data_IF_175114489808
#
_entry.id   IF_175114489808
#
_cell.length_a   1.000
_cell.length_b   1.000
_cell.length_c   1.000
_cell.angle_alpha   90.00
_cell.angle_beta   90.00
_cell.angle_gamma   90.00
#
_symmetry.space_group_name_H-M   'P 1'
#
loop_
_entity.id
_entity.type
_entity.pdbx_description
1 polymer ?
#
# COMPACT_ATOMS: atom_id res chain seq x y z
N UNK A 1 -23.25 19.73 -12.95
CA UNK A 1 -21.37 20.47 -13.05
C UNK A 1 -20.41 20.38 -13.67
N UNK A 2 -20.27 22.03 -13.22
CA UNK A 2 -19.37 22.19 -14.58
C UNK A 2 -17.96 20.92 -13.80
N UNK A 3 -17.53 19.88 -15.29
CA UNK A 3 -16.02 19.37 -14.67
C UNK A 3 -14.76 20.08 -14.61
N UNK A 4 -14.67 19.57 -13.23
CA UNK A 4 -13.12 20.23 -12.84
C UNK A 4 -12.22 19.65 -14.32
N UNK A 5 -11.32 20.98 -14.46
CA UNK A 5 -10.40 20.78 -15.24
C UNK A 5 -9.59 19.55 -15.08
N UNK A 6 -8.86 18.94 -15.38
CA UNK A 6 -7.69 18.09 -14.95
C UNK A 6 -6.57 18.47 -14.64
N UNK A 7 -6.11 17.75 -13.39
CA UNK A 7 -4.94 18.01 -12.59
C UNK A 7 -3.40 17.98 -13.72
N UNK A 8 -2.44 19.02 -13.28
CA UNK A 8 -1.40 18.62 -14.13
C UNK A 8 -0.82 16.86 -14.39
N UNK A 9 -0.78 16.34 -13.02
CA UNK A 9 -0.52 14.78 -12.96
C UNK A 9 -1.78 14.16 -13.83
N UNK A 10 -2.66 14.16 -14.25
CA UNK A 10 -3.82 13.51 -14.85
C UNK A 10 -3.64 14.18 -16.38
N UNK A 11 -3.75 14.94 -16.69
CA UNK A 11 -2.97 16.13 -17.95
C UNK A 11 -1.97 14.94 -18.71
N UNK A 12 -0.70 14.85 -17.67
CA UNK A 12 0.68 14.19 -18.18
C UNK A 12 0.45 12.54 -18.71
N UNK A 13 -1.01 12.11 -17.80
CA UNK A 13 -1.04 10.45 -18.14
C UNK A 13 -1.30 10.40 -19.51
N UNK A 14 -2.63 11.60 -19.53
CA UNK A 14 -3.13 12.14 -20.89
C UNK A 14 -2.38 11.81 -22.32
N UNK A 15 -1.05 12.73 -21.95
CA UNK A 15 -0.15 13.34 -22.97
C UNK A 15 0.37 11.76 -23.22
N UNK A 16 1.20 11.08 -22.33
CA UNK A 16 1.72 9.82 -22.04
C UNK A 16 1.51 9.15 -23.29
N UNK A 17 -0.04 8.77 -22.60
CA UNK A 17 -0.55 7.81 -23.76
C UNK A 17 -0.88 8.41 -25.52
N UNK A 18 -0.87 9.75 -25.88
CA UNK A 18 -0.89 10.35 -26.90
C UNK A 18 0.63 10.18 -27.55
N UNK A 19 1.69 10.34 -27.24
CA UNK A 19 2.94 10.39 -27.30
C UNK A 19 3.59 8.99 -27.85
N UNK A 20 2.92 7.89 -26.82
CA UNK A 20 3.07 6.85 -26.98
C UNK A 20 2.43 5.02 -27.96
N UNK A 21 0.77 6.33 -28.02
CA UNK A 21 -0.01 5.36 -28.63
C UNK A 21 -0.29 4.22 -27.91
N UNK A 22 -0.93 4.89 -26.67
CA UNK A 22 -1.15 3.90 -25.56
C UNK A 22 -3.47 4.07 -25.46
N UNK A 23 -3.69 5.02 -26.04
CA UNK A 23 -4.82 4.86 -25.85
C UNK A 23 -5.91 3.87 -26.27
N UNK A 24 -5.55 3.00 -27.04
CA UNK A 24 -5.89 1.61 -27.23
C UNK A 24 -5.76 0.73 -26.48
N UNK A 25 -4.77 0.51 -25.61
CA UNK A 25 -4.46 0.02 -24.25
C UNK A 25 -5.40 0.21 -23.40
N UNK A 26 -5.63 1.49 -23.14
CA UNK A 26 -6.14 2.01 -22.00
C UNK A 26 -7.65 1.54 -22.21
N UNK A 27 -8.29 2.10 -23.41
CA UNK A 27 -9.73 1.53 -23.77
C UNK A 27 -10.15 0.07 -23.75
N UNK A 28 -8.98 -0.72 -24.03
CA UNK A 28 -8.92 -2.37 -23.70
C UNK A 28 -9.21 -2.85 -22.56
N UNK A 29 -8.10 -1.78 -21.94
CA UNK A 29 -8.09 -2.23 -20.45
C UNK A 29 -9.62 -1.97 -19.52
N UNK A 30 -9.83 -0.50 -19.77
CA UNK A 30 -11.81 -0.57 -19.60
C UNK A 30 -12.61 -1.38 -19.84
N UNK A 31 -12.09 -1.73 -21.37
CA UNK A 31 -13.65 -2.39 -21.33
C UNK A 31 -13.52 -4.08 -20.82
N UNK A 32 -12.61 -4.70 -20.65
CA UNK A 32 -11.83 -5.84 -20.10
C UNK A 32 -12.20 -5.71 -18.28
N UNK A 33 -11.71 -4.41 -17.50
CA UNK A 33 -12.28 -4.23 -16.50
C UNK A 33 -13.68 -4.66 -16.10
N UNK A 34 -14.09 -3.42 -17.04
CA UNK A 34 -15.88 -4.06 -16.46
C UNK A 34 -16.53 -5.39 -16.63
N UNK A 35 -15.66 -6.09 -17.36
CA UNK A 35 -16.34 -7.25 -17.94
C UNK A 35 -16.58 -8.16 -16.51
N UNK A 36 -15.32 -7.67 -14.99
CA UNK A 36 -15.60 -8.18 -13.73
C UNK A 36 -16.82 -8.04 -13.01
N UNK A 37 -17.95 -6.75 -13.81
CA UNK A 37 -19.23 -6.50 -13.29
C UNK A 37 -19.18 -5.97 -11.83
N UNK A 38 -17.84 -5.01 -11.39
CA UNK A 38 -17.66 -4.27 -10.25
C UNK A 38 -18.83 -3.29 -10.07
N UNK A 39 -19.33 -2.89 -9.45
CA UNK A 39 -20.24 -2.00 -9.31
C UNK A 39 -20.02 -0.66 -9.55
N UNK A 40 -18.70 -0.39 -8.66
CA UNK A 40 -17.46 0.56 -8.26
C UNK A 40 -17.57 1.16 -9.91
N UNK A 41 -17.15 0.47 -11.35
CA UNK A 41 -17.14 0.49 -12.39
C UNK A 41 -17.89 1.21 -13.46
N UNK A 42 -19.61 1.10 -13.05
CA UNK A 42 -20.64 1.35 -13.73
C UNK A 42 -20.34 2.79 -14.74
N UNK A 43 -19.61 3.56 -13.61
CA UNK A 43 -19.66 4.74 -13.94
C UNK A 43 -18.64 5.48 -14.85
N UNK A 44 -17.70 4.09 -15.12
CA UNK A 44 -16.58 4.60 -15.90
C UNK A 44 -16.40 3.61 -17.03
N UNK A 45 -17.08 4.42 -18.41
CA UNK A 45 -17.53 3.42 -19.51
C UNK A 45 -16.24 4.01 -21.44
N UNK A 46 -15.69 5.04 -20.85
CA UNK A 46 -14.48 5.01 -21.49
C UNK A 46 -13.17 6.29 -20.80
N UNK A 47 -12.38 5.92 -21.87
CA UNK A 47 -11.06 6.79 -21.40
C UNK A 47 -11.47 8.36 -20.57
N UNK A 48 -12.56 9.06 -21.08
CA UNK A 48 -12.60 10.75 -20.24
C UNK A 48 -13.35 10.06 -18.91
N UNK A 49 -14.03 9.23 -18.46
CA UNK A 49 -14.38 9.17 -17.50
C UNK A 49 -13.56 8.57 -16.56
N UNK A 50 -12.68 7.54 -17.38
CA UNK A 50 -11.44 7.03 -16.67
C UNK A 50 -9.97 8.26 -15.64
N UNK A 51 -10.50 9.13 -17.07
CA UNK A 51 -9.39 10.05 -16.39
C UNK A 51 -10.18 11.09 -15.31
N UNK A 52 -11.65 11.19 -15.48
CA UNK A 52 -12.32 12.30 -14.54
C UNK A 52 -12.28 11.27 -13.45
N UNK A 53 -12.34 9.76 -13.29
CA UNK A 53 -12.36 9.50 -11.94
C UNK A 53 -11.34 9.58 -11.45
N UNK A 54 -10.06 9.31 -11.77
CA UNK A 54 -8.30 9.32 -10.85
C UNK A 54 -8.52 11.05 -10.94
N UNK A 55 -9.10 12.37 -11.43
CA UNK A 55 -9.27 13.30 -10.81
C UNK A 55 -9.40 13.63 -10.34
N UNK A 56 -11.07 13.10 -9.85
CA UNK A 56 -11.44 13.28 -8.81
C UNK A 56 -10.72 12.84 -7.34
N UNK A 57 -10.56 11.47 -7.36
CA UNK A 57 -9.50 11.12 -6.72
C UNK A 57 -8.94 11.44 -5.95
N UNK A 58 -8.17 11.97 -6.54
CA UNK A 58 -6.80 13.10 -5.88
C UNK A 58 -7.06 14.25 -4.62
N UNK A 59 -8.85 14.26 -5.29
CA UNK A 59 -9.24 15.28 -3.70
C UNK A 59 -10.80 14.36 -3.14
N UNK A 60 -10.84 13.03 -3.16
CA UNK A 60 -11.47 12.38 -2.26
C UNK A 60 -11.27 12.54 -1.34
N UNK A 61 -12.43 12.61 0.11
CA UNK A 61 -12.32 12.72 1.40
C UNK A 61 -12.84 11.29 1.91
N UNK A 62 -12.14 10.29 2.11
CA UNK A 62 -12.37 9.25 2.51
C UNK A 62 -13.13 9.33 3.72
N UNK A 63 -14.06 7.74 3.38
CA UNK A 63 -15.20 7.74 4.16
C UNK A 63 -15.42 6.29 4.12
N UNK A 64 -16.42 5.70 4.86
CA UNK A 64 -16.66 4.64 5.23
C UNK A 64 -18.23 3.98 5.97
N UNK A 65 -18.19 2.69 5.57
CA UNK A 65 -19.56 1.98 5.38
C UNK A 65 -19.01 1.15 6.96
N UNK A 66 -20.26 0.58 7.19
CA UNK A 66 -20.61 -0.44 8.50
C UNK A 66 -19.64 -1.67 8.18
N UNK A 67 -19.22 -2.36 6.84
CA UNK A 67 -17.84 -3.01 6.34
C UNK A 67 -16.71 -2.95 6.45
N UNK A 68 -16.34 -1.30 6.06
CA UNK A 68 -14.69 -0.99 6.63
C UNK A 68 -14.36 -1.58 5.06
N UNK A 69 -15.21 -1.71 3.71
CA UNK A 69 -14.86 -2.21 2.75
C UNK A 69 -14.45 -0.64 1.66
N UNK A 70 -14.97 0.32 1.89
CA UNK A 70 -15.01 1.81 0.74
C UNK A 70 -13.68 2.35 0.43
N UNK A 71 -13.14 2.69 1.52
CA UNK A 71 -10.98 2.93 1.11
C UNK A 71 -10.76 2.21 0.83
N UNK A 72 -10.64 0.70 1.14
CA UNK A 72 -9.74 -0.54 0.62
C UNK A 72 -10.71 -0.79 -1.30
N UNK A 73 -11.97 -0.85 -1.25
CA UNK A 73 -12.21 -0.68 -2.93
C UNK A 73 -11.88 0.22 -3.63
N UNK A 74 -11.79 1.52 -2.95
CA UNK A 74 -11.62 2.53 -3.91
C UNK A 74 -9.68 2.50 -3.97
N UNK A 75 -9.07 2.42 -3.40
CA UNK A 75 -7.44 2.06 -3.67
C UNK A 75 -7.84 0.69 -4.85
N UNK A 76 -8.68 -0.32 -4.39
CA UNK A 76 -8.58 -1.41 -5.97
C UNK A 76 -9.16 -0.95 -7.10
N UNK A 77 -10.04 -0.36 -7.06
CA UNK A 77 -10.54 0.52 -8.14
C UNK A 77 -9.31 1.34 -8.87
N UNK A 78 -8.98 1.87 -8.58
CA UNK A 78 -7.45 2.83 -9.14
C UNK A 78 -6.53 1.61 -10.06
N UNK A 79 -6.26 0.88 -9.33
CA UNK A 79 -5.26 -0.27 -9.73
C UNK A 79 -5.98 -1.20 -10.60
N UNK A 80 -7.22 -1.44 -10.62
CA UNK A 80 -7.57 -2.30 -11.28
C UNK A 80 -7.86 -2.55 -13.00
N UNK A 81 -7.55 -1.45 -13.37
CA UNK A 81 -7.55 -0.74 -14.56
C UNK A 81 -6.21 -0.90 -15.33
N UNK A 82 -5.15 -0.54 -14.36
CA UNK A 82 -4.07 -0.75 -14.52
C UNK A 82 -3.23 -1.52 -14.75
N UNK A 83 -3.87 -2.84 -14.01
CA UNK A 83 -3.55 -4.33 -13.58
C UNK A 83 -4.18 -5.16 -15.25
N UNK A 84 -4.90 -4.23 -15.69
CA UNK A 84 -5.21 -5.34 -16.84
C UNK A 84 -4.23 -5.58 -17.89
N UNK A 85 -4.55 -6.12 -18.82
CA UNK A 85 -3.45 -7.23 -19.76
C UNK A 85 -2.56 -6.31 -20.54
N UNK A 86 -3.51 -5.07 -20.86
CA UNK A 86 -2.95 -4.25 -22.02
C UNK A 86 -2.46 -2.93 -21.63
N UNK A 87 -2.37 -2.62 -20.18
CA UNK A 87 -1.71 -1.68 -19.35
C UNK A 87 -1.12 -2.26 -18.36
N UNK A 88 -1.03 -3.15 -17.63
CA UNK A 88 0.63 -4.24 -17.08
C UNK A 88 1.53 -3.94 -17.90
N UNK A 89 1.57 -4.79 -19.18
CA UNK A 89 2.86 -4.56 -19.87
C UNK A 89 3.44 -3.10 -19.96
N UNK A 90 2.73 -1.97 -19.55
CA UNK A 90 3.83 -1.00 -20.09
C UNK A 90 4.29 -0.06 -18.58
N UNK A 91 3.48 -1.29 -17.76
CA UNK A 91 4.23 -1.08 -16.11
C UNK A 91 5.72 -1.56 -16.55
N UNK A 92 6.98 -1.39 -14.95
CA UNK A 92 7.98 -2.47 -14.87
C UNK A 92 7.23 -3.20 -14.19
N UNK A 93 8.28 -4.45 -14.60
CA UNK A 93 8.03 -5.78 -14.24
C UNK A 93 8.52 -5.61 -12.59
N UNK A 94 7.94 -6.18 -11.29
CA UNK A 94 8.07 -6.48 -9.92
C UNK A 94 8.75 -7.53 -10.09
N UNK A 95 9.71 -7.23 -9.90
CA UNK A 95 11.36 -8.22 -9.39
C UNK A 95 11.95 -7.43 -7.99
N UNK A 96 12.46 -8.16 -7.55
CA UNK A 96 13.74 -7.73 -6.36
C UNK A 96 14.65 -7.13 -6.76
N UNK A 97 15.69 -7.89 -7.61
CA UNK A 97 16.73 -7.75 -8.73
C UNK A 97 16.31 -6.58 -9.77
N UNK A 98 15.30 -5.89 -9.51
CA UNK A 98 14.84 -4.67 -10.15
C UNK A 98 14.89 -3.61 -9.38
N UNK A 99 15.40 -3.61 -8.10
CA UNK A 99 15.43 -1.98 -7.61
C UNK A 99 16.19 -1.00 -7.97
N UNK A 100 17.22 -1.25 -8.56
CA UNK A 100 17.70 -0.07 -9.28
C UNK A 100 18.01 0.05 -10.70
N UNK A 101 16.76 -0.31 -11.15
CA UNK A 101 16.04 -0.44 -12.89
C UNK A 101 15.33 0.85 -12.36
N UNK A 102 16.01 1.90 -14.19
CA UNK A 102 14.47 2.88 -13.99
C UNK A 102 13.49 2.52 -14.37
N UNK A 103 12.47 3.34 -13.46
CA UNK A 103 10.90 2.51 -13.90
C UNK A 103 10.78 2.69 -15.21
N UNK A 104 9.31 2.10 -15.68
CA UNK A 104 8.59 2.74 -16.72
C UNK A 104 8.10 4.05 -17.06
N UNK A 105 8.28 4.36 -18.04
CA UNK A 105 7.05 6.16 -17.86
C UNK A 105 5.42 6.05 -17.22
N UNK A 106 5.34 5.01 -17.37
CA UNK A 106 3.81 4.43 -16.42
C UNK A 106 4.04 4.35 -15.03
N UNK A 107 4.86 3.58 -14.95
CA UNK A 107 5.12 3.37 -13.75
C UNK A 107 5.41 4.56 -12.52
N UNK A 108 6.73 5.64 -12.96
CA UNK A 108 6.74 6.40 -12.69
C UNK A 108 5.91 7.63 -12.45
N UNK A 109 5.09 7.75 -13.44
CA UNK A 109 3.81 8.15 -13.50
C UNK A 109 2.78 8.18 -12.14
N UNK A 110 3.13 6.69 -12.07
CA UNK A 110 1.95 6.09 -10.99
C UNK A 110 2.73 6.49 -9.38
N UNK A 111 3.63 5.94 -9.60
CA UNK A 111 4.66 6.85 -8.58
C UNK A 111 4.26 8.27 -7.66
N UNK A 112 4.19 9.34 -9.33
CA UNK A 112 4.20 10.68 -8.50
C UNK A 112 2.29 10.90 -8.50
N UNK A 113 1.34 10.38 -9.15
CA UNK A 113 0.22 10.40 -8.56
C UNK A 113 -0.11 9.89 -7.11
N UNK A 114 0.64 8.53 -6.91
CA UNK A 114 -0.04 8.23 -4.92
C UNK A 114 0.99 9.34 -4.44
N UNK A 115 2.37 9.55 -5.00
CA UNK A 115 2.91 10.93 -4.19
C UNK A 115 1.74 11.97 -4.22
N UNK A 116 1.15 12.86 -5.26
CA UNK A 116 0.10 13.73 -5.30
C UNK A 116 -0.96 13.80 -4.31
N UNK A 117 -1.53 12.42 -4.47
CA UNK A 117 -2.99 12.00 -3.76
C UNK A 117 -2.58 12.06 -1.98
N UNK A 118 -1.24 11.57 -1.34
CA UNK A 118 -0.96 11.31 -0.19
C UNK A 118 -0.61 13.21 0.24
N UNK A 119 -0.33 13.80 -0.48
CA UNK A 119 0.35 15.01 -0.40
C UNK A 119 -1.37 15.66 -0.39
N UNK A 120 -2.60 15.31 -0.99
CA UNK A 120 -3.61 15.84 -0.21
C UNK A 120 -4.09 15.84 0.93
N UNK A 121 -4.18 14.07 1.80
CA UNK A 121 -4.03 13.69 2.73
C UNK A 121 -3.57 14.42 3.74
N UNK A 122 -2.54 14.94 3.58
CA UNK A 122 -1.72 15.99 4.37
C UNK A 122 -2.24 17.56 4.89
N UNK A 123 -3.30 17.72 3.72
CA UNK A 123 -4.40 18.71 4.09
C UNK A 123 -4.95 18.67 4.48
N UNK A 124 -5.69 20.08 5.40
CA UNK A 124 -7.20 19.98 6.33
C UNK A 124 -8.46 19.86 5.27
N UNK A 125 -7.95 20.00 4.09
CA UNK A 125 -9.29 19.53 3.36
C UNK A 125 -9.58 18.10 2.98
N UNK A 126 -8.42 17.49 3.33
CA UNK A 126 -8.56 15.73 3.49
C UNK A 126 -9.67 15.13 4.18
N UNK A 127 -10.13 15.59 5.29
CA UNK A 127 -11.08 15.10 6.39
C UNK A 127 -11.70 16.42 6.33
N UNK A 128 -13.34 15.72 7.17
CA UNK A 128 -14.13 16.33 7.97
C UNK A 128 -14.93 15.81 8.98
N UNK A 129 -15.94 16.33 9.74
CA UNK A 129 -16.51 16.02 10.88
C UNK A 129 -17.46 14.71 10.13
N UNK A 130 -17.97 14.21 9.35
CA UNK A 130 -19.16 13.72 8.37
C UNK A 130 -17.85 12.31 8.15
N UNK A 131 -16.83 12.45 7.35
CA UNK A 131 -16.21 11.66 7.31
C UNK A 131 -15.59 10.74 8.15
N UNK A 132 -14.84 11.22 8.93
CA UNK A 132 -14.57 11.05 10.58
C UNK A 132 -15.96 10.06 11.16
N UNK A 133 -16.69 10.58 11.07
CA UNK A 133 -18.13 9.91 11.99
C UNK A 133 -18.07 8.42 11.18
N UNK A 134 -17.83 8.19 9.70
CA UNK A 134 -17.96 7.29 9.08
C UNK A 134 -17.09 6.16 9.96
N UNK A 135 -15.68 6.32 10.23
CA UNK A 135 -14.70 5.78 10.57
C UNK A 135 -14.90 4.79 12.06
N UNK A 136 -15.92 5.97 12.75
CA UNK A 136 -16.86 5.61 14.54
C UNK A 136 -17.36 4.71 14.20
N UNK A 137 -18.52 4.94 13.16
CA UNK A 137 -19.44 3.95 12.54
C UNK A 137 -19.47 2.52 12.25
N UNK A 138 -17.53 2.09 11.88
CA UNK A 138 -17.59 1.38 10.82
C UNK A 138 -17.17 -0.18 11.85
N UNK A 139 -17.45 -0.68 12.38
CA UNK A 139 -16.81 -1.81 14.00
C UNK A 139 -15.56 -1.95 13.08
N UNK A 140 -15.27 -2.95 12.05
CA UNK A 140 -13.73 -2.95 11.15
C UNK A 140 -12.51 -2.33 12.31
N UNK A 141 -12.97 -0.93 11.67
CA UNK A 141 -11.91 0.08 12.87
C UNK A 141 -11.96 -0.12 13.46
N UNK A 142 -12.07 -0.59 14.53
CA UNK A 142 -12.26 -1.01 16.04
C UNK A 142 -11.93 0.86 16.77
N UNK A 143 -12.14 2.05 16.31
CA UNK A 143 -11.93 3.42 16.98
C UNK A 143 -11.74 3.66 18.43
N UNK A 144 -12.70 2.72 19.27
CA UNK A 144 -12.52 3.13 20.65
C UNK A 144 -11.18 2.08 21.04
N UNK A 145 -10.30 1.80 20.11
CA UNK A 145 -9.22 1.17 20.42
C UNK A 145 -8.23 2.45 20.68
N UNK A 146 -8.30 3.68 19.94
CA UNK A 146 -7.46 4.75 19.67
C UNK A 146 -7.66 6.31 20.22
N UNK A 147 -6.91 6.66 20.22
CA UNK A 147 -6.31 7.86 21.44
C UNK A 147 -6.99 9.05 20.15
N UNK A 148 -7.70 9.58 19.85
CA UNK A 148 -8.55 10.76 19.87
C UNK A 148 -7.59 12.02 20.56
N UNK A 149 -7.45 13.42 18.92
CA UNK A 149 -6.51 14.03 19.57
C UNK A 149 -7.31 15.34 19.87
N UNK A 150 -7.29 16.04 20.78
CA UNK A 150 -7.46 17.22 21.18
C UNK A 150 -7.99 18.22 19.89
N UNK A 151 -9.06 18.51 20.13
CA UNK A 151 -9.33 19.74 18.08
C UNK A 151 -9.71 18.46 17.50
N UNK A 152 -9.92 17.44 17.56
CA UNK A 152 -10.50 15.70 16.50
C UNK A 152 -9.14 16.30 15.51
N UNK A 153 -9.45 14.76 14.54
CA UNK A 153 -8.40 15.27 13.33
C UNK A 153 -8.33 15.85 12.43
N UNK A 154 -7.40 16.16 12.05
CA UNK A 154 -6.94 17.56 11.15
C UNK A 154 -6.79 17.20 9.79
N UNK A 155 -6.33 16.06 9.68
CA UNK A 155 -5.63 15.65 8.00
C UNK A 155 -5.94 13.84 8.11
N UNK A 156 -6.36 13.44 7.05
CA UNK A 156 -6.53 12.17 7.00
C UNK A 156 -5.51 11.17 7.40
N UNK A 157 -3.90 11.91 6.60
CA UNK A 157 -2.78 10.85 7.32
C UNK A 157 -3.06 10.95 8.64
N UNK A 158 -3.11 12.19 9.11
CA UNK A 158 -3.34 11.97 10.94
C UNK A 158 -4.05 11.07 11.33
N UNK A 159 -5.39 11.08 10.66
CA UNK A 159 -6.40 10.15 11.32
C UNK A 159 -5.58 8.42 10.89
N UNK A 160 -5.10 8.42 9.45
CA UNK A 160 -4.67 6.86 9.68
C UNK A 160 -3.27 6.76 10.01
N UNK A 161 -2.49 7.44 10.38
CA UNK A 161 -1.79 7.17 11.59
C UNK A 161 -1.73 7.54 12.86
N UNK A 162 -3.31 7.26 13.25
CA UNK A 162 -3.63 7.07 15.11
C UNK A 162 -2.80 6.27 15.69
N UNK A 163 -3.05 6.68 16.66
CA UNK A 163 -2.09 6.36 17.84
C UNK A 163 -3.29 5.30 18.44
N UNK A 164 -2.89 4.30 18.71
CA UNK A 164 -3.14 3.00 19.79
C UNK A 164 -3.51 3.84 21.55
N UNK A 165 -4.29 3.45 22.31
CA UNK A 165 -4.59 3.71 23.55
C UNK A 165 -3.33 2.70 24.57
N UNK A 166 -3.14 3.43 25.43
CA UNK A 166 -1.87 2.70 26.45
C UNK A 166 -2.54 1.31 26.77
N UNK A 167 -1.90 0.68 26.91
CA UNK A 167 -2.58 -1.17 27.42
C UNK A 167 -2.99 -1.91 26.36
N UNK A 168 -4.25 -1.61 25.06
CA UNK A 168 -4.45 -2.15 24.11
C UNK A 168 -3.92 -2.90 22.97
N UNK A 169 -1.91 -3.08 23.42
CA UNK A 169 -1.11 -3.66 22.68
C UNK A 169 -0.07 -3.71 23.49
N UNK A 170 -0.10 -4.90 24.77
CA UNK A 170 1.20 -5.47 25.64
C UNK A 170 1.94 -6.18 25.01
N UNK A 171 3.13 -5.92 24.44
CA UNK A 171 3.98 -7.20 24.00
C UNK A 171 3.55 -8.37 25.21
N UNK A 172 3.97 -9.87 24.15
CA UNK A 172 3.96 -10.83 25.36
C UNK A 172 5.46 -11.23 25.47
N UNK A 173 5.55 -11.42 27.22
CA UNK A 173 6.45 -12.11 27.67
C UNK A 173 7.87 -11.36 27.38
N UNK A 174 7.31 -10.10 28.14
CA UNK A 174 8.63 -8.90 27.67
C UNK A 174 10.21 -9.20 28.50
N UNK A 175 9.85 -9.87 29.44
CA UNK A 175 11.20 -10.22 30.25
C UNK A 175 11.81 -11.44 29.37
N UNK A 176 11.37 -12.01 28.19
CA UNK A 176 11.87 -13.33 27.76
C UNK A 176 12.91 -12.53 26.38
N UNK A 177 13.87 -13.06 26.23
CA UNK A 177 14.50 -12.88 24.73
C UNK A 177 14.45 -13.93 24.21
N UNK A 178 13.78 -15.17 24.08
CA UNK A 178 13.23 -15.88 23.38
C UNK A 178 12.02 -15.35 22.46
N UNK A 179 11.13 -14.39 23.13
CA UNK A 179 9.85 -14.30 22.56
C UNK A 179 10.11 -13.12 21.44
N UNK A 180 9.66 -13.07 20.24
CA UNK A 180 9.48 -12.40 19.20
C UNK A 180 7.91 -12.09 19.10
N UNK A 181 7.77 -10.68 19.38
CA UNK A 181 6.44 -10.44 19.36
C UNK A 181 5.98 -9.41 17.66
N UNK A 182 4.69 -9.43 17.44
CA UNK A 182 4.42 -9.43 16.00
C UNK A 182 4.99 -7.13 15.94
N UNK A 183 5.21 -7.20 14.90
CA UNK A 183 5.80 -5.64 14.73
C UNK A 183 4.72 -4.52 14.21
N UNK A 184 3.20 -5.59 14.31
CA UNK A 184 2.25 -4.82 13.63
C UNK A 184 0.49 -5.61 13.18
N UNK A 185 -0.08 -4.80 13.87
CA UNK A 185 -1.33 -4.80 13.41
C UNK A 185 -1.39 -5.63 12.17
N UNK A 186 -2.17 -6.90 11.60
CA UNK A 186 -1.71 -7.55 10.43
C UNK A 186 -2.15 -8.77 10.28
N UNK A 187 -2.19 -9.12 8.97
CA UNK A 187 -2.93 -10.85 8.88
C UNK A 187 -1.31 -11.26 8.15
N UNK A 188 -1.05 -12.60 8.98
CA UNK A 188 0.45 -13.43 8.51
C UNK A 188 0.17 -14.31 7.55
N UNK A 189 0.60 -13.63 6.68
CA UNK A 189 0.83 -14.13 4.60
C UNK A 189 1.47 -15.46 4.57
N UNK A 190 3.16 -15.70 5.29
CA UNK A 190 3.70 -16.55 5.41
C UNK A 190 5.20 -16.62 6.32
N UNK A 191 5.84 -17.46 6.06
CA UNK A 191 7.13 -17.43 6.27
C UNK A 191 7.78 -18.73 5.10
N UNK A 192 8.88 -18.29 5.38
CA UNK A 192 9.83 -18.98 4.25
C UNK A 192 11.19 -19.24 4.76
N UNK A 193 12.02 -20.08 4.71
CA UNK A 193 13.56 -20.53 4.84
C UNK A 193 14.42 -19.23 4.13
N UNK A 194 15.41 -18.34 4.56
CA UNK A 194 17.02 -18.33 3.55
C UNK A 194 17.61 -19.25 3.23
N UNK A 195 18.08 -19.08 2.31
CA UNK A 195 19.36 -20.40 1.87
C UNK A 195 20.26 -19.43 2.29
N UNK A 196 21.72 -20.18 1.96
CA UNK A 196 22.88 -19.36 2.10
C UNK A 196 23.50 -18.77 0.89
N UNK A 197 22.78 -18.73 -0.12
CA UNK A 197 22.98 -17.21 -0.70
C UNK A 197 21.40 -16.25 -0.80
N UNK A 198 20.95 -16.26 0.50
CA UNK A 198 20.00 -15.19 0.45
C UNK A 198 18.77 -15.04 0.16
N UNK A 199 18.91 -16.45 -0.47
CA UNK A 199 17.38 -16.35 -1.81
C UNK A 199 16.05 -16.97 -0.15
N UNK A 200 15.00 -16.16 -0.99
CA UNK A 200 13.70 -16.59 -0.39
C UNK A 200 12.63 -16.83 -1.17
N UNK A 201 12.53 -18.66 -1.29
CA UNK A 201 11.77 -19.16 -2.17
C UNK A 201 10.17 -18.56 -2.19
N UNK A 202 10.40 -18.02 -3.83
CA UNK A 202 8.86 -17.95 -4.20
C UNK A 202 7.61 -17.58 -3.40
N UNK A 203 7.76 -16.14 -2.71
CA UNK A 203 6.42 -15.02 -2.32
C UNK A 203 6.33 -14.81 -3.11
N UNK A 204 4.72 -14.93 -3.63
CA UNK A 204 3.83 -14.61 -4.55
C UNK A 204 4.69 -15.05 -6.01
N UNK A 205 4.71 -16.03 -6.14
CA UNK A 205 5.12 -16.53 -7.45
C UNK A 205 6.83 -15.88 -7.62
N UNK A 206 7.27 -14.55 -7.42
CA UNK A 206 8.60 -14.02 -7.32
C UNK A 206 9.51 -14.42 -6.64
N UNK A 207 10.48 -14.89 -7.24
CA UNK A 207 11.86 -15.05 -6.08
C UNK A 207 12.59 -14.35 -5.94
N UNK A 208 12.73 -13.77 -4.54
CA UNK A 208 13.03 -12.72 -3.83
C UNK A 208 14.78 -13.51 -3.22
N UNK A 209 15.25 -12.20 -2.98
CA UNK A 209 16.83 -12.31 -2.43
C UNK A 209 16.84 -11.30 -1.57
N UNK A 210 17.70 -11.37 0.03
CA UNK A 210 17.37 -10.33 0.75
C UNK A 210 18.26 -9.59 0.11
N UNK A 211 19.44 -9.60 -0.51
CA UNK A 211 20.76 -8.36 -0.49
C UNK A 211 20.05 -7.75 -1.87
N UNK A 212 19.13 -8.21 -2.34
CA UNK A 212 18.40 -7.36 -3.04
C UNK A 212 16.94 -6.80 -2.49
N UNK A 213 16.41 -6.75 -1.74
CA UNK A 213 15.40 -5.85 -0.59
C UNK A 213 16.40 -5.30 0.06
N UNK A 214 17.77 -5.39 0.28
CA UNK A 214 18.47 -4.66 1.04
C UNK A 214 19.33 -3.76 0.58
N UNK A 215 19.32 -3.57 -0.46
CA UNK A 215 19.94 -2.81 -1.40
C UNK A 215 21.63 -2.50 -1.13
N UNK A 216 22.49 -3.53 -1.01
CA UNK A 216 23.77 -3.14 -0.56
C UNK A 216 24.49 -2.78 0.86
N UNK A 217 23.26 -3.10 1.75
CA UNK A 217 23.35 -3.12 3.30
C UNK A 217 24.59 -3.95 3.70
N UNK A 218 25.49 -3.69 4.17
CA UNK A 218 26.70 -4.43 5.04
C UNK A 218 26.28 -5.85 5.89
N UNK A 219 25.31 -5.65 6.18
CA UNK A 219 24.17 -6.37 6.58
C UNK A 219 23.95 -7.86 6.26
N UNK A 220 23.67 -7.29 4.66
CA UNK A 220 22.64 -8.42 3.91
C UNK A 220 23.03 -9.73 4.45
N UNK A 221 24.23 -10.27 4.75
CA UNK A 221 24.37 -11.50 4.77
C UNK A 221 24.37 -12.33 5.92
N UNK A 222 23.58 -11.18 7.04
CA UNK A 222 23.36 -11.89 8.42
C UNK A 222 22.24 -12.54 7.98
N UNK A 223 21.54 -12.76 7.51
CA UNK A 223 20.43 -13.05 7.20
C UNK A 223 20.24 -14.89 6.71
N UNK A 224 21.12 -15.02 5.72
CA UNK A 224 21.41 -16.13 5.41
C UNK A 224 21.54 -17.53 6.58
N UNK A 225 20.59 -18.66 5.84
CA UNK A 225 20.20 -19.28 6.69
C UNK A 225 19.03 -19.01 8.06
N UNK A 226 18.63 -17.88 7.94
CA UNK A 226 17.49 -17.26 8.71
C UNK A 226 16.02 -17.58 8.15
N UNK A 227 14.93 -17.00 8.77
CA UNK A 227 13.70 -16.98 8.00
C UNK A 227 13.29 -15.33 7.74
N UNK A 228 12.71 -15.71 6.88
CA UNK A 228 11.63 -14.35 6.15
C UNK A 228 10.36 -14.53 6.60
N UNK A 229 9.40 -13.82 7.14
CA UNK A 229 8.26 -13.35 7.45
C UNK A 229 7.41 -12.47 6.37
N UNK A 230 6.08 -12.74 5.94
CA UNK A 230 5.36 -11.47 5.59
C UNK A 230 4.44 -11.70 5.78
N UNK A 231 4.15 -10.55 6.39
CA UNK A 231 2.41 -9.78 6.91
C UNK A 231 1.86 -8.84 5.64
N UNK A 232 0.33 -8.92 6.16
CA UNK A 232 -0.41 -7.56 5.23
C UNK A 232 -1.07 -6.90 6.55
N UNK A 233 -1.00 -5.74 6.11
CA UNK A 233 -1.90 -4.42 6.59
C UNK A 233 -2.97 -3.82 5.91
N UNK A 234 -3.86 -4.16 5.84
CA UNK A 234 -5.22 -3.95 6.22
C UNK A 234 -5.97 -2.63 5.97
N UNK A 235 -6.51 -1.75 5.03
CA UNK A 235 -6.82 -0.02 5.40
C UNK A 235 -7.53 -0.01 6.77
N UNK A 236 -8.03 -0.53 7.16
CA UNK A 236 -8.62 -0.71 9.01
C UNK A 236 -7.90 -1.47 9.64
N UNK A 237 -6.80 -1.41 9.56
CA UNK A 237 -5.28 -1.96 10.54
C UNK A 237 -5.34 -0.45 11.28
N UNK A 238 -3.97 -0.81 11.93
CA UNK A 238 -3.09 0.14 12.90
C UNK A 238 -1.65 0.60 12.03
N UNK A 239 -2.10 1.72 11.23
CA UNK A 239 -0.71 1.48 10.27
C UNK A 239 0.59 2.18 11.27
N UNK A 240 1.02 1.88 12.03
CA UNK A 240 1.79 2.36 12.81
C UNK A 240 3.02 0.78 12.68
N UNK A 241 3.72 0.49 13.08
CA UNK A 241 5.37 -0.08 12.90
C UNK A 241 5.57 -0.18 14.32
N UNK A 242 6.27 -1.29 15.31
CA UNK A 242 6.80 -0.99 16.47
C UNK A 242 7.93 -2.47 16.50
N UNK A 243 9.06 -2.18 16.71
CA UNK A 243 9.96 -2.97 17.22
C UNK A 243 9.68 -4.63 18.00
N UNK A 244 9.62 -4.96 16.85
CA UNK A 244 9.07 -6.94 17.50
C UNK A 244 10.00 -7.43 18.98
N UNK A 245 10.99 -6.95 18.94
CA UNK A 245 12.36 -7.28 19.27
C UNK A 245 12.71 -5.95 20.02
N UNK A 246 13.33 -6.44 21.58
CA UNK A 246 14.49 -4.77 21.98
C UNK A 246 16.13 -4.63 21.25
N UNK A 247 16.26 -3.61 21.09
CA UNK A 247 17.47 -3.87 20.10
C UNK A 247 18.12 -2.44 19.74
N UNK A 248 19.30 -2.59 19.20
CA UNK A 248 19.72 -0.85 18.43
C UNK A 248 19.89 -0.82 16.79
N UNK A 249 19.00 0.31 16.59
CA UNK A 249 19.03 1.07 15.21
C UNK A 249 20.33 0.69 14.14
N UNK A 250 20.53 0.18 13.57
CA UNK A 250 22.15 -0.44 12.88
C UNK A 250 21.80 0.57 11.52
N UNK A 251 21.03 0.54 10.77
CA UNK A 251 20.44 1.10 9.67
C UNK A 251 19.63 1.33 9.51
N UNK A 252 19.45 2.90 8.75
CA UNK A 252 17.86 3.05 8.33
C UNK A 252 18.10 3.52 6.55
N UNK A 253 17.62 3.24 6.09
CA UNK A 253 17.58 3.28 4.45
C UNK A 253 16.23 3.66 3.53
N UNK A 254 16.40 4.39 2.46
CA UNK A 254 15.11 4.76 1.39
C UNK A 254 15.56 4.13 0.09
N UNK A 255 14.66 2.67 0.36
CA UNK A 255 14.83 2.39 -1.22
C UNK A 255 13.94 2.70 -2.03
N UNK A 256 14.10 3.61 -3.17
CA UNK A 256 12.65 4.02 -4.37
C UNK A 256 12.51 2.89 -5.00
N UNK A 257 10.82 2.75 -4.87
CA UNK A 257 10.26 1.51 -5.53
C UNK A 257 9.46 1.71 -6.43
N UNK A 258 8.37 1.21 -7.21
CA UNK A 258 7.27 1.44 -7.97
C UNK A 258 6.00 1.46 -7.15
N UNK A 259 5.01 2.07 -7.16
CA UNK A 259 4.02 1.81 -6.97
C UNK A 259 2.96 0.97 -7.74
N UNK A 260 2.58 0.22 -6.70
CA UNK A 260 1.45 -1.18 -7.27
C UNK A 260 0.62 -1.32 -6.16
N UNK A 261 -0.33 -2.18 -6.94
CA UNK A 261 -1.38 -2.83 -6.03
C UNK A 261 -1.87 -3.91 -7.35
N UNK A 262 -1.51 -5.47 -7.00
CA UNK A 262 -2.18 -6.45 -7.49
C UNK A 262 -3.71 -6.39 -7.71
N UNK A 263 -4.42 -6.51 -8.14
CA UNK A 263 -6.16 -6.53 -7.79
C UNK A 263 -6.84 -7.93 -8.59
N UNK A 264 -7.32 -8.80 -7.38
CA UNK A 264 -7.72 -10.07 -8.47
C UNK A 264 -9.11 -10.07 -7.97
N UNK A 265 -9.83 -10.05 -8.92
CA UNK A 265 -11.58 -10.22 -9.14
C UNK A 265 -11.26 -11.94 -7.86
N UNK A 266 -12.40 -11.68 -6.77
CA UNK A 266 -12.76 -13.20 -6.21
C UNK A 266 -13.78 -13.75 -6.63
N UNK A 267 -13.40 -15.81 -6.90
CA UNK A 267 -14.44 -16.18 -7.64
C UNK A 267 -15.55 -16.41 -6.20
N UNK A 268 -16.09 -15.89 -5.93
CA UNK A 268 -17.24 -16.15 -4.51
C UNK A 268 -18.83 -15.94 -5.44
N UNK A 269 -19.47 -16.63 -5.39
CA UNK A 269 -20.70 -16.60 -6.38
C UNK A 269 -21.51 -15.90 -5.58
N UNK A 270 -22.09 -14.49 -5.22
CA UNK A 270 -22.92 -14.10 -4.72
C UNK A 270 -22.20 -12.45 -5.12
N UNK A 271 -22.56 -11.61 -5.83
CA UNK A 271 -23.06 -10.60 -6.46
C UNK A 271 -21.99 -9.44 -5.93
N UNK A 272 -21.11 -9.78 -5.36
CA UNK A 272 -19.82 -8.66 -5.38
C UNK A 272 -18.44 -9.31 -5.23
N UNK A 273 -17.84 -8.48 -6.20
CA UNK A 273 -16.76 -8.45 -6.29
C UNK A 273 -15.65 -7.80 -5.34
N UNK A 274 -15.46 -9.00 -4.15
CA UNK A 274 -14.63 -8.41 -3.35
C UNK A 274 -13.11 -7.96 -4.25
N UNK A 275 -12.55 -7.15 -4.92
CA UNK A 275 -11.52 -6.48 -5.06
C UNK A 275 -10.22 -7.43 -3.70
N UNK A 276 -10.07 -8.59 -4.16
CA UNK A 276 -9.00 -9.05 -3.38
C UNK A 276 -7.45 -8.49 -3.55
N UNK A 277 -7.56 -6.64 -3.60
CA UNK A 277 -5.97 -6.19 -3.34
C UNK A 277 -4.80 -6.90 -2.48
N UNK A 278 -3.74 -6.93 -3.42
CA UNK A 278 -2.50 -7.34 -2.71
C UNK A 278 -1.11 -6.55 -3.43
N UNK A 279 -1.25 -6.10 -2.19
CA UNK A 279 0.62 -5.44 -2.46
C UNK A 279 0.59 -4.31 -2.92
N UNK A 280 1.17 -2.99 -1.98
CA UNK A 280 1.54 -2.11 -1.99
C UNK A 280 3.37 -2.07 -2.11
N UNK A 281 3.84 -2.09 -2.90
CA UNK A 281 5.61 -2.25 -3.09
C UNK A 281 6.12 -0.53 -2.80
N UNK A 282 5.08 -0.29 -1.73
CA UNK A 282 5.70 1.55 -1.27
C UNK A 282 7.03 1.56 -0.58
N UNK A 283 8.40 1.13 -0.82
CA UNK A 283 9.27 1.62 0.40
C UNK A 283 9.71 3.00 0.50
N UNK A 284 8.73 3.49 1.40
CA UNK A 284 8.44 5.05 1.61
C UNK A 284 9.35 5.46 3.10
N UNK A 285 10.33 6.09 2.79
CA UNK A 285 11.39 6.85 3.83
C UNK A 285 10.40 7.51 4.30
N UNK A 286 10.52 7.83 5.65
CA UNK A 286 9.68 8.65 6.55
C UNK A 286 10.87 10.28 6.46
N UNK A 287 9.79 10.67 6.27
CA UNK A 287 9.86 12.41 6.20
C UNK A 287 8.73 13.54 6.18
N UNK A 288 8.72 14.30 7.80
CA UNK A 288 7.52 14.52 8.08
C UNK A 288 6.18 15.06 7.67
N UNK A 289 5.27 13.68 8.07
CA UNK A 289 4.27 14.35 8.64
C UNK A 289 3.59 13.00 8.93
N UNK A 290 3.88 11.65 8.53
CA UNK A 290 4.28 10.34 8.42
C UNK A 290 5.34 9.55 9.09
N UNK A 291 5.55 9.39 10.43
CA UNK A 291 7.15 9.37 11.07
C UNK A 291 7.35 7.76 11.47
N UNK A 292 6.49 7.02 11.39
CA UNK A 292 6.52 5.71 12.16
C UNK A 292 5.85 4.09 11.03
N UNK A 293 6.45 4.05 9.71
CA UNK A 293 5.97 2.91 9.55
C UNK A 293 7.35 2.66 8.43
N UNK A 294 7.92 1.88 8.70
CA UNK A 294 9.28 1.49 8.01
C UNK A 294 10.35 0.09 8.05
N UNK A 295 10.98 -0.63 7.45
CA UNK A 295 12.10 -1.96 7.19
C UNK A 295 12.60 -1.00 8.73
N UNK A 296 12.85 -1.68 9.84
CA UNK A 296 13.27 -1.55 10.73
C UNK A 296 14.50 -2.97 11.14
N UNK A 297 15.93 -2.73 10.68
CA UNK A 297 16.88 -3.95 11.05
C UNK A 297 17.15 -3.92 12.75
N UNK A 298 16.50 -4.70 13.18
CA UNK A 298 16.60 -5.04 14.93
C UNK A 298 17.48 -6.66 14.37
N UNK A 299 18.56 -6.20 14.91
CA UNK A 299 19.24 -7.53 15.34
C UNK A 299 19.20 -8.15 17.07
N UNK A 300 18.77 -9.18 17.31
CA UNK A 300 19.26 -9.78 18.78
C UNK A 300 20.37 -10.88 18.17
N UNK A 301 20.47 -11.84 18.70
CA UNK A 301 21.67 -12.93 18.39
C UNK A 301 20.91 -14.03 17.45
N UNK A 302 19.78 -14.11 17.03
CA UNK A 302 18.99 -14.69 16.29
C UNK A 302 18.41 -13.42 15.04
N UNK A 303 19.36 -13.83 13.81
CA UNK A 303 18.98 -13.43 12.45
C UNK A 303 17.25 -13.45 11.98
N UNK A 304 16.55 -12.34 12.13
CA UNK A 304 15.74 -12.23 11.71
C UNK A 304 15.10 -10.81 10.85
N UNK A 305 14.20 -10.90 9.37
CA UNK A 305 13.79 -9.60 9.41
C UNK A 305 12.55 -9.47 9.00
N UNK A 306 11.54 -8.34 9.30
CA UNK A 306 10.62 -8.34 9.68
C UNK A 306 10.38 -7.59 8.30
N UNK A 307 9.61 -7.99 6.94
CA UNK A 307 9.32 -6.75 6.11
C UNK A 307 7.69 -6.61 6.22
N UNK A 308 7.59 -5.48 6.10
CA UNK A 308 6.10 -5.06 5.31
C UNK A 308 6.03 -4.53 4.03
N UNK A 309 6.00 -5.99 2.92
CA UNK A 309 5.76 -5.55 1.25
C UNK A 309 4.25 -5.07 0.71
#
# INVERSE_FOLDING_TARGET
>A
MSVRPWEEIVQRLYELMKENDWILNFNQAIADAKRANVPDLDNINNLTDYLNDINEFLFWKPAENERGDVVYNKLCLFYWILEQRTTSILQSVVLPNQTDKQLTILSQWMVDYANRLGAFYDTEDSINAETIDTFYHSPPYKMDQYERPPGDWKTFNEFFARHVKPGMRLPDDPGNPEVIVSGADSVFDGHWPVDDQSNVFFVKGVPWNIKDLLKGSEYADRFEGGTFMHAFLNTTDYHRQHAPVPGTIVEAKVIQGAAYLEVSPASTPARKVSLWGVWMLQIHPVTNSCKRAGLSLLTPQSDWLLCSL
#
